data_IF_979000248452
#
_entry.id   IF_979000248452
#
_cell.length_a   1.000
_cell.length_b   1.000
_cell.length_c   1.000
_cell.angle_alpha   90.00
_cell.angle_beta   90.00
_cell.angle_gamma   90.00
#
_symmetry.space_group_name_H-M   'P 1'
#
loop_
_entity.id
_entity.type
_entity.pdbx_description
1 polymer ?
#
# COMPACT_ATOMS: atom_id res chain seq x y z
N UNK A 1 -9.59 5.67 16.36
CA UNK A 1 -9.34 6.18 14.38
C UNK A 1 -10.22 7.05 14.52
N UNK A 2 -9.90 8.16 13.90
CA UNK A 2 -10.52 9.21 13.37
C UNK A 2 -10.89 9.44 11.79
N UNK A 3 -10.26 8.42 10.92
CA UNK A 3 -10.19 8.51 9.65
C UNK A 3 -11.25 7.87 8.41
N UNK A 4 -12.03 6.82 9.43
CA UNK A 4 -12.85 6.18 8.25
C UNK A 4 -14.54 6.87 8.11
N UNK A 5 -14.73 7.32 9.34
CA UNK A 5 -16.01 8.06 9.19
C UNK A 5 -15.49 9.15 7.88
N UNK A 6 -14.87 9.44 7.69
CA UNK A 6 -14.75 10.77 7.39
C UNK A 6 -14.33 10.76 5.70
N UNK A 7 -14.82 9.38 5.27
CA UNK A 7 -14.28 9.00 3.44
C UNK A 7 -15.93 9.08 2.89
N UNK A 8 -16.82 8.67 4.00
CA UNK A 8 -18.18 8.60 3.32
C UNK A 8 -18.80 9.86 2.98
N UNK A 9 -18.44 10.95 3.76
CA UNK A 9 -18.84 12.13 4.05
C UNK A 9 -18.28 12.72 2.89
N UNK A 10 -17.04 12.95 2.23
CA UNK A 10 -16.28 13.23 0.85
C UNK A 10 -17.53 13.63 -0.15
N UNK A 11 -16.67 14.65 -1.20
CA UNK A 11 -16.78 14.67 -2.39
C UNK A 11 -16.65 13.63 -2.88
N UNK A 12 -16.59 13.10 -4.26
CA UNK A 12 -16.72 12.59 -5.18
C UNK A 12 -15.20 13.07 -5.89
N UNK A 13 -14.96 14.20 -5.77
CA UNK A 13 -13.50 14.84 -5.65
C UNK A 13 -12.56 14.60 -4.71
N UNK A 14 -12.89 15.19 -3.71
CA UNK A 14 -11.89 15.07 -2.41
C UNK A 14 -11.55 13.21 -2.41
N UNK A 15 -12.60 12.43 -2.93
CA UNK A 15 -12.04 11.13 -3.05
C UNK A 15 -11.43 10.95 -4.10
N UNK A 16 -11.66 11.40 -5.05
CA UNK A 16 -10.51 11.17 -6.38
C UNK A 16 -9.36 11.40 -5.94
N UNK A 17 -9.37 13.02 -5.25
CA UNK A 17 -7.65 13.37 -4.63
C UNK A 17 -7.49 12.86 -4.01
N UNK A 18 -7.99 11.83 -2.30
CA UNK A 18 -7.32 10.83 -1.88
C UNK A 18 -6.83 9.43 -2.66
N UNK A 19 -7.95 8.91 -3.29
CA UNK A 19 -7.69 8.04 -3.94
C UNK A 19 -5.80 7.65 -5.19
N UNK A 20 -6.03 9.33 -5.41
CA UNK A 20 -4.76 9.48 -6.25
C UNK A 20 -3.48 9.45 -5.13
N UNK A 21 -4.00 10.34 -3.63
CA UNK A 21 -2.78 10.24 -2.98
C UNK A 21 -2.41 8.56 -2.31
N UNK A 22 -3.17 7.66 -2.21
CA UNK A 22 -3.06 6.57 -1.86
C UNK A 22 -2.53 5.66 -3.02
N UNK A 23 -2.38 6.01 -4.34
CA UNK A 23 -1.66 5.44 -5.21
C UNK A 23 -2.62 4.90 -6.37
N UNK A 24 -4.08 5.10 -6.25
CA UNK A 24 -5.18 4.69 -7.38
C UNK A 24 -5.27 5.61 -8.63
N UNK A 25 -4.57 4.85 -10.04
CA UNK A 25 -4.44 5.88 -11.19
C UNK A 25 -6.09 6.33 -11.50
N UNK A 26 -7.17 5.55 -11.28
CA UNK A 26 -7.98 5.52 -12.67
C UNK A 26 -9.87 5.29 -11.38
N UNK A 27 -10.19 6.49 -11.22
CA UNK A 27 -11.39 6.87 -10.51
C UNK A 27 -12.53 7.13 -10.99
N UNK A 28 -12.44 7.58 -12.56
CA UNK A 28 -13.34 8.07 -13.31
C UNK A 28 -14.93 7.01 -13.70
N UNK A 29 -15.07 6.24 -13.88
CA UNK A 29 -15.66 5.37 -13.99
C UNK A 29 -16.33 4.51 -12.33
N UNK A 30 -15.87 4.79 -11.37
CA UNK A 30 -16.26 4.37 -10.13
C UNK A 30 -17.31 4.99 -9.34
N UNK A 31 -18.55 4.70 -8.38
CA UNK A 31 -19.55 5.09 -8.12
C UNK A 31 -18.58 5.72 -6.66
N UNK A 32 -18.87 6.37 -6.07
CA UNK A 32 -18.97 6.88 -4.59
C UNK A 32 -18.59 5.94 -3.51
N UNK A 33 -19.01 4.62 -3.66
CA UNK A 33 -18.94 3.44 -2.62
C UNK A 33 -18.17 2.73 -3.46
N UNK A 34 -17.74 2.64 -4.53
CA UNK A 34 -16.39 1.51 -5.39
C UNK A 34 -15.31 2.58 -4.73
N UNK A 35 -15.33 3.47 -5.18
CA UNK A 35 -14.05 4.28 -4.78
C UNK A 35 -13.60 4.77 -3.11
N UNK A 36 -14.43 4.71 -2.27
CA UNK A 36 -14.24 4.52 -0.77
C UNK A 36 -14.00 3.51 -0.74
N UNK A 37 -14.26 1.96 -0.80
CA UNK A 37 -13.62 0.83 -0.91
C UNK A 37 -12.51 0.13 -1.41
N UNK A 38 -12.42 0.83 -2.43
CA UNK A 38 -10.76 1.02 -3.43
C UNK A 38 -9.82 2.02 -2.27
N UNK A 39 -10.05 2.61 -1.45
CA UNK A 39 -9.00 3.67 -0.78
C UNK A 39 -8.89 2.82 0.12
N UNK A 40 -9.96 2.62 0.74
CA UNK A 40 -10.03 1.79 2.23
C UNK A 40 -9.01 0.45 2.02
N UNK A 41 -9.06 0.06 0.70
CA UNK A 41 -8.19 -1.60 0.14
C UNK A 41 -7.12 -1.36 0.75
N UNK A 42 -6.90 -0.21 -0.59
CA UNK A 42 -5.33 0.44 -0.66
C UNK A 42 -4.40 0.85 0.67
N UNK A 43 -5.30 1.51 1.12
CA UNK A 43 -4.49 2.19 2.81
C UNK A 43 -4.36 0.34 3.41
N UNK A 44 -4.75 -0.29 3.55
CA UNK A 44 -4.83 -1.51 4.15
C UNK A 44 -3.38 -2.54 3.87
N UNK A 45 -3.75 -2.02 2.51
CA UNK A 45 -2.61 -2.77 1.40
C UNK A 45 -1.05 -2.05 1.33
N UNK A 46 -0.93 -0.75 1.53
CA UNK A 46 -0.43 0.11 2.07
C UNK A 46 0.59 0.11 3.63
N UNK A 47 -0.58 -0.30 4.25
CA UNK A 47 0.04 -0.32 5.74
C UNK A 47 0.26 -1.80 6.02
N UNK A 48 0.35 -3.07 5.61
CA UNK A 48 0.83 -4.18 5.08
C UNK A 48 2.31 -4.28 4.98
N UNK A 49 2.24 -3.20 3.98
CA UNK A 49 3.26 -3.31 3.24
C UNK A 49 4.75 -2.32 3.39
N UNK A 50 3.80 -1.77 4.59
CA UNK A 50 5.27 -1.39 5.65
C UNK A 50 6.64 -1.29 5.47
N UNK A 51 7.62 -1.33 4.42
CA UNK A 51 8.63 -1.83 4.69
C UNK A 51 9.26 -1.45 6.15
N UNK A 52 9.85 -2.49 6.73
CA UNK A 52 10.54 -3.09 7.64
C UNK A 52 11.63 -2.82 6.88
N UNK A 53 12.44 -1.47 6.75
CA UNK A 53 13.85 -1.61 6.10
C UNK A 53 14.63 -2.46 6.71
N UNK A 54 14.87 -3.33 5.47
CA UNK A 54 15.80 -4.39 5.61
C UNK A 54 17.02 -3.57 6.11
N UNK A 55 17.53 -3.89 7.31
CA UNK A 55 18.78 -3.80 7.61
C UNK A 55 19.44 -5.05 6.67
N UNK A 56 20.15 -4.10 5.99
CA UNK A 56 21.14 -4.77 4.96
C UNK A 56 22.10 -5.76 6.11
N UNK A 57 22.45 -6.60 6.74
CA UNK A 57 22.78 -7.47 7.60
C UNK A 57 23.65 -8.44 6.41
N UNK A 58 24.18 -8.30 5.95
CA UNK A 58 25.21 -9.28 5.14
C UNK A 58 24.75 -10.75 5.00
N UNK A 59 24.71 -10.73 3.70
CA UNK A 59 25.36 -12.22 3.18
C UNK A 59 26.69 -11.78 1.85
N UNK A 60 27.90 -11.74 2.57
CA UNK A 60 28.88 -12.58 1.28
C UNK A 60 28.90 -13.69 1.92
N UNK A 61 28.14 -14.82 0.71
CA UNK A 61 28.23 -16.19 0.72
C UNK A 61 29.62 -16.86 0.68
N UNK A 62 30.22 -17.21 1.63
CA UNK A 62 31.37 -17.69 1.58
C UNK A 62 31.02 -18.99 2.27
N UNK A 63 30.61 -20.21 0.93
CA UNK A 63 30.83 -21.41 1.35
C UNK A 63 30.61 -22.54 0.21
N UNK A 64 31.58 -21.95 -0.55
CA UNK A 64 31.84 -22.89 -2.14
C UNK A 64 32.21 -24.51 -1.39
N UNK A 65 31.31 -25.25 -2.41
CA UNK A 65 31.94 -26.66 -1.24
C UNK A 65 33.07 -27.54 -2.13
N UNK A 66 33.76 -27.70 -1.62
CA UNK A 66 34.76 -28.76 -1.97
C UNK A 66 36.32 -28.93 -0.94
N UNK A 67 37.16 -30.06 -0.83
CA UNK A 67 36.74 -31.06 -1.09
C UNK A 67 37.81 -31.97 0.47
N UNK A 68 37.81 -33.89 0.27
CA UNK A 68 38.69 -34.19 0.94
C UNK A 68 38.27 -34.44 2.56
N UNK A 69 38.45 -35.91 2.98
CA UNK A 69 39.42 -37.09 2.96
C UNK A 69 38.59 -37.92 3.07
#
# INVERSE_FOLDING_TARGET
MPDEQDLHDKTLGELAETAHREGIPFVAHMSQSELVEAIEQQREANELQSPRPRRADEEPTAGRPTPTS
#
